data_IF_656327761341
#
_entry.id   IF_656327761341
#
_cell.length_a   1.000
_cell.length_b   1.000
_cell.length_c   1.000
_cell.angle_alpha   90.00
_cell.angle_beta   90.00
_cell.angle_gamma   90.00
#
_symmetry.space_group_name_H-M   'P 1'
#
loop_
_entity.id
_entity.type
_entity.pdbx_description
1 polymer ?
#
# COMPACT_ATOMS: atom_id res chain seq x y z
N UNK A 1 11.86 -19.25 -9.25
CA UNK A 1 11.32 -18.92 -7.39
C UNK A 1 10.33 -17.79 -7.21
N UNK A 2 9.42 -18.15 -7.25
CA UNK A 2 8.24 -16.70 -6.76
C UNK A 2 8.90 -16.23 -5.39
N UNK A 3 9.14 -15.51 -5.37
CA UNK A 3 9.10 -14.91 -3.40
C UNK A 3 7.99 -14.23 -3.70
N UNK A 4 7.13 -15.07 -2.94
CA UNK A 4 6.20 -14.26 -1.70
C UNK A 4 6.63 -13.12 -1.37
N UNK A 5 6.49 -12.21 -1.77
CA UNK A 5 5.94 -10.76 -1.24
C UNK A 5 5.74 -10.82 -0.02
N UNK A 6 6.32 -10.39 1.19
CA UNK A 6 5.54 -9.76 2.26
C UNK A 6 4.03 -9.08 2.21
N UNK A 7 3.21 -8.95 2.82
CA UNK A 7 2.22 -8.22 2.90
C UNK A 7 2.96 -6.68 3.24
N UNK A 8 3.92 -6.82 4.11
CA UNK A 8 4.21 -5.38 4.17
C UNK A 8 4.85 -4.64 3.77
N UNK A 9 5.74 -5.69 2.68
CA UNK A 9 6.83 -5.13 1.85
C UNK A 9 5.46 -4.77 0.53
N UNK A 10 4.87 -4.96 0.15
CA UNK A 10 4.03 -4.67 -0.50
C UNK A 10 3.10 -3.32 -0.62
N UNK A 11 2.85 -2.79 0.83
CA UNK A 11 2.55 -1.67 1.26
C UNK A 11 3.55 -0.81 1.17
N UNK A 12 4.89 -0.84 1.30
CA UNK A 12 5.69 0.11 0.91
C UNK A 12 5.78 0.06 -0.55
N UNK A 13 6.02 -1.00 -1.16
CA UNK A 13 5.95 -0.82 -2.97
C UNK A 13 5.22 0.12 -3.98
N UNK A 14 3.87 -0.16 -2.79
CA UNK A 14 2.96 0.38 -3.00
C UNK A 14 3.11 1.66 -2.78
N UNK A 15 3.02 2.52 -1.71
CA UNK A 15 3.87 3.78 -1.15
C UNK A 15 4.38 4.61 -2.53
N UNK A 16 5.50 3.62 -2.82
CA UNK A 16 6.62 4.12 -3.61
C UNK A 16 6.14 4.51 -5.06
N UNK A 17 5.68 3.78 -5.42
CA UNK A 17 4.94 3.96 -6.71
C UNK A 17 3.56 5.01 -6.63
N UNK A 18 3.01 5.15 -5.40
CA UNK A 18 2.35 6.47 -5.12
C UNK A 18 2.99 7.91 -5.70
N UNK A 19 4.14 8.17 -4.96
CA UNK A 19 4.75 8.42 -4.57
C UNK A 19 5.41 9.31 -5.95
N UNK A 20 5.92 8.08 -6.53
CA UNK A 20 6.36 8.43 -7.88
C UNK A 20 5.09 8.37 -9.11
N UNK A 21 3.79 8.06 -8.38
CA UNK A 21 3.04 8.51 -9.63
C UNK A 21 2.92 10.19 -9.57
N UNK A 22 2.79 10.45 -8.04
CA UNK A 22 1.87 11.44 -7.81
C UNK A 22 3.08 12.70 -8.23
N UNK A 23 4.68 12.43 -8.10
CA UNK A 23 5.45 13.35 -8.83
C UNK A 23 5.61 13.51 -10.41
N UNK A 24 5.63 12.38 -11.43
CA UNK A 24 4.90 12.32 -12.46
C UNK A 24 4.04 12.73 -12.94
N UNK A 25 2.85 13.00 -12.34
CA UNK A 25 1.60 13.76 -12.67
C UNK A 25 1.50 15.22 -12.38
N UNK A 26 2.42 15.59 -11.31
CA UNK A 26 3.07 17.12 -11.64
C UNK A 26 3.74 17.60 -12.06
N UNK A 27 5.16 16.73 -12.58
CA UNK A 27 5.70 16.81 -13.60
C UNK A 27 5.00 17.33 -14.79
N UNK A 28 5.21 18.81 -15.36
CA UNK A 28 4.70 19.57 -16.82
C UNK A 28 6.14 19.70 -18.06
N UNK A 29 5.83 19.19 -18.95
CA UNK A 29 6.55 19.65 -20.36
C UNK A 29 6.34 21.01 -20.64
N UNK A 30 7.59 21.19 -21.41
CA UNK A 30 7.33 22.62 -22.42
C UNK A 30 7.36 22.10 -23.52
N UNK A 31 5.72 21.40 -23.75
CA UNK A 31 5.38 20.94 -25.70
C UNK A 31 4.90 19.18 -25.30
N UNK A 32 5.22 19.33 -26.51
CA UNK A 32 4.74 17.89 -26.68
C UNK A 32 5.75 16.54 -26.39
N UNK A 33 6.76 16.36 -25.88
CA UNK A 33 7.47 15.84 -25.23
C UNK A 33 7.48 14.77 -24.02
N UNK A 34 6.68 14.56 -23.31
CA UNK A 34 6.75 13.38 -21.95
C UNK A 34 5.87 12.17 -22.96
N UNK A 35 6.64 10.88 -22.95
CA UNK A 35 6.07 9.79 -23.57
C UNK A 35 6.52 8.74 -22.38
N UNK A 36 4.76 8.70 -22.23
CA UNK A 36 3.94 7.60 -21.37
C UNK A 36 3.88 6.16 -22.12
N UNK A 37 5.06 5.56 -21.78
CA UNK A 37 4.74 3.76 -22.36
C UNK A 37 4.57 2.77 -21.31
N UNK A 38 3.24 1.70 -21.48
CA UNK A 38 2.99 0.86 -20.85
C UNK A 38 2.91 -0.58 -21.34
N UNK A 39 3.55 -1.55 -21.05
CA UNK A 39 3.89 -2.76 -22.05
C UNK A 39 3.07 -3.66 -20.67
N UNK A 40 2.39 -4.60 -21.29
CA UNK A 40 2.11 -5.80 -20.56
C UNK A 40 2.68 -7.32 -20.58
N UNK A 41 3.01 -7.76 -19.57
CA UNK A 41 4.42 -8.61 -19.68
C UNK A 41 4.05 -9.74 -20.72
N UNK A 42 3.25 -9.98 -21.54
CA UNK A 42 3.29 -10.54 -22.79
C UNK A 42 3.57 -9.90 -24.05
N UNK A 43 3.81 -8.93 -24.11
CA UNK A 43 4.12 -8.24 -25.52
C UNK A 43 5.53 -8.54 -25.86
N UNK A 44 5.92 -8.28 -27.04
CA UNK A 44 7.43 -8.51 -27.11
C UNK A 44 8.48 -6.93 -27.27
N UNK A 45 9.44 -6.71 -26.12
CA UNK A 45 10.14 -5.29 -26.39
C UNK A 45 10.95 -5.48 -27.79
N UNK A 46 10.45 -6.13 -28.94
CA UNK A 46 10.83 -6.10 -30.25
C UNK A 46 9.75 -5.42 -31.17
N UNK A 47 8.85 -5.56 -30.82
CA UNK A 47 7.52 -4.89 -31.51
C UNK A 47 7.52 -3.37 -30.62
N UNK A 48 7.75 -3.17 -29.71
CA UNK A 48 7.92 -1.94 -29.14
C UNK A 48 8.86 -1.05 -30.22
N UNK A 49 10.28 -2.05 -29.70
CA UNK A 49 11.73 -0.76 -30.36
C UNK A 49 11.08 -0.72 -31.78
N UNK A 50 10.35 -1.25 -32.49
CA UNK A 50 10.13 -1.44 -34.16
C UNK A 50 9.28 -0.11 -33.96
N UNK A 51 7.80 0.04 -33.39
CA UNK A 51 7.31 1.52 -32.59
C UNK A 51 7.55 2.23 -32.65
N UNK A 52 8.48 2.71 -31.55
CA UNK A 52 9.27 3.52 -31.69
C UNK A 52 10.46 4.18 -32.78
N UNK A 53 10.95 3.36 -33.21
CA UNK A 53 11.72 3.72 -34.77
C UNK A 53 10.86 4.52 -35.37
N UNK A 54 9.65 3.50 -36.14
CA UNK A 54 8.93 4.40 -36.60
C UNK A 54 7.96 5.67 -36.41
N UNK A 55 8.09 6.01 -35.19
CA UNK A 55 7.57 7.40 -34.50
C UNK A 55 8.91 8.12 -34.76
N UNK A 56 10.06 7.67 -34.53
CA UNK A 56 11.00 8.34 -34.45
C UNK A 56 11.29 9.16 -36.03
N UNK A 57 10.83 8.26 -36.88
CA UNK A 57 10.87 8.59 -38.32
C UNK A 57 9.75 9.44 -38.49
N UNK A 58 9.00 9.25 -37.99
CA UNK A 58 7.38 10.61 -38.28
C UNK A 58 7.84 11.53 -37.75
N UNK A 59 8.18 11.47 -36.46
CA UNK A 59 8.63 12.78 -35.31
C UNK A 59 9.94 13.80 -36.34
N UNK A 60 10.54 13.10 -37.20
CA UNK A 60 11.53 14.20 -37.98
C UNK A 60 10.95 14.80 -38.71
N UNK A 61 9.67 14.53 -39.60
CA UNK A 61 8.87 15.87 -40.31
C UNK A 61 8.54 16.58 -39.92
N UNK A 62 8.21 16.89 -37.90
CA UNK A 62 7.66 18.14 -37.57
C UNK A 62 8.77 19.52 -38.12
N UNK A 63 7.39 20.45 -38.24
CA UNK A 63 8.36 21.40 -38.85
C UNK A 63 8.99 22.29 -37.53
N UNK A 64 8.73 22.28 -36.53
CA UNK A 64 9.32 23.46 -35.66
C UNK A 64 10.61 22.56 -35.17
N UNK A 65 11.93 23.58 -35.04
CA UNK A 65 13.05 22.79 -34.93
C UNK A 65 13.39 22.34 -33.27
N UNK A 66 12.70 23.61 -31.94
CA UNK A 66 12.79 22.78 -30.81
C UNK A 66 11.80 21.46 -30.66
N UNK A 67 10.68 22.05 -30.87
CA UNK A 67 9.34 20.45 -30.71
C UNK A 67 10.25 19.35 -31.10
N UNK A 68 10.72 19.48 -32.44
CA UNK A 68 10.95 18.06 -33.49
C UNK A 68 12.41 17.75 -32.91
N UNK A 69 13.16 18.32 -31.70
CA UNK A 69 14.81 17.71 -31.31
C UNK A 69 14.14 17.43 -30.08
N UNK A 70 13.06 17.83 -29.31
CA UNK A 70 12.50 17.50 -28.04
C UNK A 70 11.54 16.02 -28.19
N UNK A 71 11.44 15.81 -29.08
CA UNK A 71 10.30 14.17 -28.92
C UNK A 71 11.62 13.42 -29.49
N UNK A 72 12.31 13.61 -30.90
CA UNK A 72 13.60 13.03 -30.80
C UNK A 72 14.39 12.45 -29.76
N UNK A 73 14.46 13.06 -28.99
CA UNK A 73 15.61 13.15 -27.74
C UNK A 73 14.68 12.45 -26.96
N UNK A 74 13.41 11.88 -26.35
CA UNK A 74 12.56 11.89 -25.59
C UNK A 74 12.66 10.25 -26.65
N UNK A 75 12.40 9.96 -27.75
CA UNK A 75 12.34 8.36 -28.46
C UNK A 75 13.59 8.06 -28.48
N UNK A 76 14.47 8.88 -28.31
CA UNK A 76 15.87 8.08 -28.92
C UNK A 76 16.28 7.31 -26.77
N UNK A 77 15.53 8.42 -25.93
CA UNK A 77 15.74 7.94 -24.59
C UNK A 77 15.61 6.85 -24.04
N UNK A 78 13.65 6.89 -24.46
CA UNK A 78 13.01 5.66 -24.72
C UNK A 78 13.68 4.42 -25.04
N UNK A 79 14.13 4.54 -26.32
CA UNK A 79 14.84 3.45 -27.02
C UNK A 79 15.87 2.66 -26.61
N UNK A 80 17.04 3.72 -25.97
CA UNK A 80 18.02 3.47 -25.07
C UNK A 80 17.72 2.46 -23.67
N UNK A 81 16.73 2.57 -23.32
CA UNK A 81 16.66 2.60 -22.02
C UNK A 81 16.03 1.55 -22.19
N UNK A 82 14.78 0.55 -23.00
CA UNK A 82 14.52 -0.13 -23.80
C UNK A 82 14.91 -1.60 -24.14
N UNK A 83 16.59 -0.93 -24.38
CA UNK A 83 17.80 -1.89 -24.93
C UNK A 83 17.94 -2.59 -23.96
N UNK A 84 17.73 -1.96 -22.59
CA UNK A 84 18.49 -2.50 -20.94
C UNK A 84 17.34 -3.81 -21.00
N UNK A 85 16.71 -3.91 -21.42
CA UNK A 85 15.69 -5.19 -20.96
C UNK A 85 15.51 -6.11 -22.28
N UNK A 86 15.91 -7.45 -22.08
CA UNK A 86 16.41 -8.69 -22.74
C UNK A 86 14.40 -8.94 -23.19
N UNK A 87 13.71 -9.31 -22.36
CA UNK A 87 12.56 -9.73 -21.86
C UNK A 87 11.57 -9.00 -21.36
N UNK A 88 10.79 -8.74 -21.52
CA UNK A 88 9.45 -7.86 -20.55
C UNK A 88 9.10 -8.70 -19.78
N UNK A 89 9.43 -7.89 -18.26
CA UNK A 89 8.95 -9.16 -17.12
C UNK A 89 7.76 -9.26 -17.13
N UNK A 90 7.57 -10.39 -15.87
CA UNK A 90 5.94 -10.81 -15.59
C UNK A 90 5.22 -10.40 -15.73
N UNK A 91 5.65 -8.87 -14.86
CA UNK A 91 4.16 -8.38 -14.88
C UNK A 91 4.09 -6.90 -15.81
N UNK A 92 4.80 -6.96 -16.35
CA UNK A 92 4.79 -5.98 -17.45
C UNK A 92 6.18 -4.92 -17.38
N UNK A 93 6.10 -3.91 -18.48
CA UNK A 93 7.32 -2.67 -17.98
C UNK A 93 6.53 -1.41 -18.14
N UNK A 94 7.01 -0.29 -17.09
CA UNK A 94 6.47 1.19 -17.26
C UNK A 94 7.48 2.02 -17.24
N UNK A 95 7.49 2.55 -18.32
CA UNK A 95 8.52 3.60 -18.63
C UNK A 95 8.39 5.00 -19.20
N UNK A 96 8.42 5.97 -18.43
CA UNK A 96 8.25 7.63 -18.77
C UNK A 96 9.71 8.11 -19.02
N UNK A 97 9.48 8.72 -20.03
CA UNK A 97 10.64 9.62 -20.87
C UNK A 97 10.10 11.06 -21.04
N UNK A 98 10.67 12.25 -20.77
CA UNK A 98 10.61 13.79 -21.41
C UNK A 98 11.64 14.40 -20.53
N UNK A 99 11.28 15.87 -21.12
CA UNK A 99 11.42 16.62 -20.09
C UNK A 99 11.03 17.76 -19.84
N UNK A 100 11.08 17.68 -18.46
CA UNK A 100 10.55 18.27 -17.28
C UNK A 100 11.15 20.11 -16.95
N UNK A 101 10.68 20.82 -16.69
CA UNK A 101 10.88 22.12 -16.30
C UNK A 101 10.99 22.07 -15.00
N UNK A 102 12.52 21.93 -14.18
CA UNK A 102 12.11 22.07 -12.94
C UNK A 102 12.00 23.32 -12.18
N UNK A 103 11.93 23.50 -10.84
CA UNK A 103 11.52 25.34 -10.12
C UNK A 103 12.59 26.14 -10.46
N UNK A 104 14.20 25.50 -10.45
CA UNK A 104 14.85 26.60 -11.06
C UNK A 104 14.94 27.11 -12.80
N UNK A 105 13.33 26.69 -13.23
CA UNK A 105 13.47 27.30 -14.97
C UNK A 105 14.47 26.22 -15.47
N UNK A 106 15.58 25.25 -15.34
CA UNK A 106 16.26 24.76 -16.02
C UNK A 106 15.34 22.90 -16.71
N UNK A 107 15.76 23.14 -18.12
CA UNK A 107 15.40 21.62 -18.31
C UNK A 107 16.16 20.86 -17.94
N UNK A 108 15.23 19.70 -17.23
CA UNK A 108 16.17 17.89 -16.83
C UNK A 108 14.90 16.95 -17.72
N UNK A 109 16.17 16.00 -18.78
CA UNK A 109 15.84 14.88 -18.66
C UNK A 109 15.45 14.33 -17.80
N UNK A 110 13.90 13.17 -17.60
CA UNK A 110 13.96 12.44 -16.59
C UNK A 110 13.70 11.34 -17.74
N UNK A 111 13.97 10.19 -16.89
CA UNK A 111 14.00 9.05 -17.72
C UNK A 111 13.53 7.88 -16.16
N UNK A 112 12.17 6.95 -16.21
CA UNK A 112 11.78 6.79 -15.39
C UNK A 112 11.11 5.14 -15.94
N UNK A 113 11.89 3.88 -15.71
CA UNK A 113 11.52 2.91 -16.19
C UNK A 113 11.47 1.57 -14.10
N UNK A 114 10.20 1.33 -14.64
CA UNK A 114 10.55 0.25 -13.20
C UNK A 114 9.01 -1.11 -13.87
N UNK A 115 9.50 -2.17 -13.12
CA UNK A 115 8.46 -3.23 -13.05
C UNK A 115 6.85 -3.03 -12.09
N UNK A 116 6.08 -3.29 -12.67
CA UNK A 116 4.83 -2.66 -11.39
C UNK A 116 4.82 -4.06 -11.01
N UNK A 117 4.20 -3.91 -9.40
CA UNK A 117 4.27 -4.76 -8.46
C UNK A 117 3.09 -6.08 -9.10
N UNK A 118 1.99 -5.07 -10.02
CA UNK A 118 0.77 -6.46 -10.41
C UNK A 118 1.36 -6.30 -12.08
N UNK A 119 0.69 -7.66 -12.26
CA UNK A 119 1.31 -7.67 -13.70
C UNK A 119 -0.53 -6.53 -14.51
N UNK A 120 -0.13 -5.61 -15.47
CA UNK A 120 -0.46 -5.00 -16.30
C UNK A 120 -1.41 -5.61 -17.61
N UNK A 121 -2.18 -5.70 -18.01
CA UNK A 121 -2.77 -5.80 -19.21
C UNK A 121 -3.15 -5.23 -20.13
N UNK A 122 -3.11 -3.77 -20.00
CA UNK A 122 -3.49 -2.67 -21.15
C UNK A 122 -2.17 -2.14 -21.36
N UNK A 123 -1.78 -2.10 -22.99
CA UNK A 123 -0.14 -1.66 -23.67
C UNK A 123 -1.24 -0.06 -23.82
N UNK A 124 0.19 0.98 -23.63
CA UNK A 124 -0.34 2.04 -23.68
C UNK A 124 1.15 2.94 -24.50
N UNK A 125 0.77 3.58 -25.50
CA UNK A 125 2.08 4.55 -25.77
C UNK A 125 1.37 5.91 -26.10
N UNK A 126 1.64 6.90 -25.45
CA UNK A 126 1.33 8.02 -25.83
C UNK A 126 2.33 9.57 -25.85
N UNK A 127 2.25 10.35 -26.74
CA UNK A 127 3.56 11.49 -26.63
C UNK A 127 2.49 12.45 -26.26
N UNK A 128 2.53 13.40 -25.14
CA UNK A 128 1.99 14.30 -25.07
C UNK A 128 3.06 15.63 -23.93
N UNK A 129 1.91 16.48 -23.46
CA UNK A 129 2.72 17.73 -22.58
C UNK A 129 2.48 17.29 -20.97
N UNK A 130 2.12 15.98 -20.82
CA UNK A 130 1.43 15.39 -19.31
C UNK A 130 2.01 13.96 -19.55
N UNK A 131 2.78 13.80 -18.36
CA UNK A 131 2.46 11.93 -18.53
C UNK A 131 1.45 11.49 -17.97
N UNK A 132 1.08 10.26 -18.73
CA UNK A 132 -0.48 9.40 -18.53
C UNK A 132 -0.34 8.56 -17.48
N UNK A 133 -0.35 8.82 -16.33
CA UNK A 133 -0.39 7.91 -14.80
C UNK A 133 -2.09 7.08 -14.90
N UNK A 134 -2.92 7.52 -15.77
CA UNK A 134 -4.23 7.02 -14.93
C UNK A 134 -4.48 5.54 -15.27
N UNK A 135 -3.62 4.62 -16.23
CA UNK A 135 -3.52 3.14 -16.04
C UNK A 135 -3.16 2.96 -15.01
N UNK A 136 -1.80 3.16 -14.08
CA UNK A 136 -1.21 3.20 -12.97
C UNK A 136 -1.95 3.13 -11.49
N UNK A 137 -3.31 4.20 -11.52
CA UNK A 137 -3.94 4.38 -10.50
C UNK A 137 -4.80 2.99 -10.32
N UNK A 138 -5.28 2.68 -11.42
CA UNK A 138 -5.99 1.37 -10.87
C UNK A 138 -5.19 0.07 -10.47
N UNK A 139 -3.57 0.10 -10.56
CA UNK A 139 -2.73 -1.18 -9.93
C UNK A 139 -2.85 -0.36 -8.45
N UNK A 140 -2.79 1.03 -7.88
CA UNK A 140 -2.78 1.35 -6.74
C UNK A 140 -3.72 1.39 -5.47
N UNK A 141 -4.89 0.72 -6.54
CA UNK A 141 -6.18 0.51 -6.07
C UNK A 141 -5.93 -0.92 -5.30
N UNK A 142 -5.42 -0.79 -3.65
CA UNK A 142 -5.17 -2.08 -3.28
C UNK A 142 -6.32 -2.77 -3.18
N UNK A 143 -6.32 -4.25 -4.24
CA UNK A 143 -7.38 -4.60 -4.12
C UNK A 143 -7.28 -6.08 -3.02
N UNK A 144 -7.20 -5.83 -1.87
CA UNK A 144 -7.47 -6.53 -0.82
C UNK A 144 -8.59 -8.20 -1.30
N UNK A 145 -7.89 -9.14 -1.37
CA UNK A 145 -8.71 -10.48 -1.22
C UNK A 145 -9.83 -10.39 -0.32
N UNK A 146 -11.12 -10.32 -1.13
CA UNK A 146 -11.89 -10.89 0.09
C UNK A 146 -12.85 -12.28 -0.16
N UNK A 147 -13.18 -13.00 0.98
CA UNK A 147 -13.45 -14.33 0.66
C UNK A 147 -15.36 -13.51 0.98
N UNK A 148 -16.13 -14.94 -0.11
CA UNK A 148 -17.75 -14.56 0.28
C UNK A 148 -18.26 -16.45 0.34
N UNK A 149 -18.73 -16.40 1.21
CA UNK A 149 -19.60 -17.84 1.68
C UNK A 149 -21.11 -17.51 1.37
N UNK A 150 -21.87 -17.76 0.22
CA UNK A 150 -23.14 -17.59 0.03
C UNK A 150 -23.77 -18.50 0.54
N UNK A 151 -24.50 -18.87 1.16
CA UNK A 151 -25.52 -20.29 2.03
C UNK A 151 -27.23 -19.65 1.46
N UNK A 152 -27.06 -20.81 0.90
CA UNK A 152 -28.47 -20.80 0.69
C UNK A 152 -28.86 -22.48 0.86
N UNK A 153 -29.96 -22.49 1.61
CA UNK A 153 -30.95 -23.80 1.66
C UNK A 153 -30.90 -24.73 0.69
N UNK A 154 -30.75 -24.62 -0.93
CA UNK A 154 -30.60 -25.28 -1.64
C UNK A 154 -29.05 -25.24 -2.70
N UNK A 155 -27.78 -24.25 -1.97
CA UNK A 155 -26.58 -24.27 -2.55
C UNK A 155 -25.73 -23.70 -1.86
N UNK A 156 -24.46 -24.09 -1.85
CA UNK A 156 -23.34 -23.17 -1.77
C UNK A 156 -22.57 -22.61 -2.46
N UNK A 157 -22.24 -21.40 -2.38
CA UNK A 157 -21.02 -20.38 -3.43
C UNK A 157 -20.29 -20.12 -2.34
N UNK A 158 -18.66 -20.23 -3.38
CA UNK A 158 -17.54 -19.92 -2.67
C UNK A 158 -17.29 -19.10 -3.63
N UNK A 159 -17.11 -17.11 -3.50
CA UNK A 159 -16.27 -16.58 -3.81
C UNK A 159 -15.50 -15.50 -3.51
N UNK A 160 -14.53 -15.39 -3.74
CA UNK A 160 -13.92 -14.37 -4.15
C UNK A 160 -13.85 -12.64 -5.26
N UNK A 161 -13.53 -11.65 -3.83
CA UNK A 161 -13.65 -10.40 -4.78
C UNK A 161 -12.15 -10.20 -4.60
N UNK A 162 -11.65 -9.04 -5.77
CA UNK A 162 -10.46 -8.52 -5.32
C UNK A 162 -10.95 -7.18 -6.40
N UNK A 163 -11.05 -6.22 -5.65
CA UNK A 163 -11.33 -4.93 -6.07
C UNK A 163 -12.20 -5.14 -7.06
N UNK A 164 -12.44 -4.64 -8.57
CA UNK A 164 -13.11 -4.71 -9.27
C UNK A 164 -13.58 -5.89 -9.83
N UNK A 165 -12.64 -7.15 -9.49
CA UNK A 165 -12.51 -8.43 -10.15
C UNK A 165 -13.48 -9.49 -9.82
N UNK A 166 -14.46 -9.93 -9.59
CA UNK A 166 -15.03 -10.86 -8.89
C UNK A 166 -14.70 -12.81 -9.36
N UNK A 167 -14.50 -13.88 -8.89
CA UNK A 167 -14.31 -15.21 -8.90
C UNK A 167 -14.90 -15.92 -8.03
N UNK A 168 -15.72 -16.79 -8.83
CA UNK A 168 -16.41 -17.93 -8.55
C UNK A 168 -15.74 -19.30 -7.73
N UNK A 169 -15.10 -19.17 -6.79
CA UNK A 169 -14.13 -21.00 -7.09
C UNK A 169 -15.01 -22.20 -6.98
N UNK A 170 -16.12 -22.05 -6.24
CA UNK A 170 -16.28 -23.33 -6.49
C UNK A 170 -17.78 -23.21 -5.74
N UNK A 171 -19.16 -23.80 -6.48
CA UNK A 171 -20.63 -24.12 -6.32
C UNK A 171 -21.03 -25.33 -6.53
N UNK A 172 -21.85 -25.70 -5.09
CA UNK A 172 -22.56 -27.50 -4.92
C UNK A 172 -23.83 -27.01 -4.56
N UNK A 173 -24.75 -27.98 -5.03
CA UNK A 173 -25.63 -27.87 -4.97
C UNK A 173 -26.30 -28.97 -3.45
N UNK A 174 -27.41 -28.99 -2.60
CA UNK A 174 -27.91 -29.74 -1.95
C UNK A 174 -29.14 -29.94 -1.59
N UNK A 175 -29.83 -31.13 -1.29
CA UNK A 175 -31.14 -31.32 -1.33
C UNK A 175 -31.29 -31.38 0.46
N UNK A 176 -31.94 -30.63 0.96
CA UNK A 176 -32.23 -30.37 2.35
C UNK A 176 -33.92 -30.84 2.30
N UNK A 177 -34.00 -31.82 3.62
CA UNK A 177 -35.08 -32.16 3.82
C UNK A 177 -36.06 -31.14 4.34
N UNK A 178 -37.07 -30.82 3.74
CA UNK A 178 -38.71 -29.68 3.91
C UNK A 178 -38.68 -29.41 5.60
N UNK A 179 -39.69 -28.75 6.04
CA UNK A 179 -40.49 -28.83 7.29
C UNK A 179 -41.22 -29.08 7.06
N UNK A 180 -41.86 -30.36 7.14
CA UNK A 180 -43.15 -31.01 7.59
C UNK A 180 -44.42 -30.60 8.49
N UNK A 181 -45.28 -30.31 7.53
CA UNK A 181 -46.47 -29.31 8.62
C UNK A 181 -47.91 -30.64 8.86
N UNK A 182 -47.23 -31.96 8.51
CA UNK A 182 -48.33 -32.70 8.84
C UNK A 182 -48.02 -33.64 9.59
N UNK A 183 -48.79 -34.02 11.46
CA UNK A 183 -48.49 -34.56 12.20
C UNK A 183 -48.71 -35.89 12.09
N UNK A 184 -48.24 -36.81 13.13
CA UNK A 184 -47.81 -38.06 13.24
C UNK A 184 -46.39 -38.74 14.24
N UNK A 185 -46.93 -40.00 14.23
CA UNK A 185 -45.68 -40.83 15.32
C UNK A 185 -44.49 -40.64 14.53
N UNK A 186 -44.51 -40.63 12.85
CA UNK A 186 -43.04 -40.32 12.65
C UNK A 186 -42.63 -38.95 12.19
N UNK A 187 -43.64 -38.10 12.91
CA UNK A 187 -43.11 -36.74 12.58
C UNK A 187 -41.48 -35.72 13.76
N UNK A 188 -41.62 -36.55 14.84
CA UNK A 188 -40.19 -36.68 15.60
C UNK A 188 -39.19 -37.33 14.57
N UNK A 189 -39.25 -38.31 14.09
CA UNK A 189 -37.99 -38.43 13.20
C UNK A 189 -37.53 -38.10 11.85
N UNK A 190 -38.35 -37.05 11.29
CA UNK A 190 -38.31 -36.71 10.12
C UNK A 190 -37.49 -35.02 10.49
N UNK A 191 -38.31 -34.47 12.04
CA UNK A 191 -37.39 -33.33 12.15
C UNK A 191 -36.08 -33.29 12.56
N UNK A 192 -35.67 -34.96 13.50
CA UNK A 192 -34.06 -35.27 13.60
C UNK A 192 -33.39 -35.25 12.45
N UNK A 193 -34.07 -36.33 11.42
CA UNK A 193 -33.45 -36.35 10.03
C UNK A 193 -33.01 -35.07 9.35
N UNK A 194 -34.18 -34.46 9.29
CA UNK A 194 -33.58 -32.57 9.09
C UNK A 194 -32.47 -31.58 9.44
N UNK A 195 -32.22 -31.64 11.10
CA UNK A 195 -31.76 -31.44 11.85
C UNK A 195 -30.39 -31.97 11.34
N UNK A 196 -29.87 -33.45 11.91
CA UNK A 196 -28.95 -34.01 11.22
C UNK A 196 -28.11 -33.76 9.76
N UNK A 197 -29.44 -33.53 8.91
CA UNK A 197 -28.94 -33.08 7.59
C UNK A 197 -28.26 -31.80 7.27
N UNK A 198 -29.03 -30.89 7.86
CA UNK A 198 -28.38 -29.36 8.50
C UNK A 198 -27.22 -29.18 9.02
N UNK A 199 -27.02 -30.14 9.74
CA UNK A 199 -25.38 -30.13 10.57
C UNK A 199 -24.90 -30.87 9.78
N UNK A 200 -24.80 -31.97 8.73
CA UNK A 200 -23.89 -32.54 7.84
C UNK A 200 -23.54 -31.49 6.65
N UNK A 201 -24.37 -30.18 6.23
CA UNK A 201 -24.34 -29.68 5.21
C UNK A 201 -23.50 -28.38 6.19
N UNK A 202 -23.72 -27.96 7.10
CA UNK A 202 -23.02 -27.06 7.70
C UNK A 202 -21.67 -27.61 7.95
N UNK A 203 -20.92 -28.91 8.45
CA UNK A 203 -19.94 -29.18 8.23
C UNK A 203 -19.34 -29.37 7.00
N UNK A 204 -19.55 -29.60 5.89
CA UNK A 204 -19.24 -29.73 4.67
C UNK A 204 -18.96 -28.18 4.19
N UNK A 205 -19.76 -27.35 4.69
CA UNK A 205 -19.55 -25.74 4.33
C UNK A 205 -18.32 -25.85 4.71
N UNK A 206 -17.60 -26.16 6.15
CA UNK A 206 -17.12 -25.70 7.01
C UNK A 206 -15.53 -26.19 6.53
N UNK A 207 -15.93 -27.41 6.04
CA UNK A 207 -14.30 -28.19 5.35
C UNK A 207 -14.03 -27.71 3.94
N UNK A 208 -14.54 -27.52 3.45
CA UNK A 208 -14.39 -26.74 2.24
C UNK A 208 -13.90 -25.44 2.16
N UNK A 209 -14.55 -24.47 3.04
CA UNK A 209 -14.17 -23.07 3.52
C UNK A 209 -12.45 -23.09 3.56
N UNK A 210 -12.31 -24.06 4.43
CA UNK A 210 -10.70 -24.82 5.34
C UNK A 210 -9.85 -24.83 3.80
N UNK A 211 -10.52 -25.58 2.79
CA UNK A 211 -9.64 -26.16 1.50
C UNK A 211 -9.37 -24.56 0.71
N UNK A 212 -10.41 -23.76 0.41
CA UNK A 212 -10.51 -22.63 -0.62
C UNK A 212 -9.73 -21.44 0.17
N UNK A 213 -10.03 -21.36 1.54
CA UNK A 213 -9.40 -19.99 1.47
C UNK A 213 -8.39 -20.08 2.77
N UNK A 214 -8.27 -21.35 3.06
CA UNK A 214 -6.90 -21.40 3.81
C UNK A 214 -4.98 -21.99 2.57
N UNK A 215 -4.39 -21.17 2.50
CA UNK A 215 -3.39 -21.62 1.97
C UNK A 215 -1.91 -21.47 2.49
N UNK A 216 -1.03 -22.92 3.29
CA UNK A 216 0.17 -22.97 3.42
C UNK A 216 -0.24 -22.26 5.18
N UNK A 217 -1.00 -23.19 5.65
CA UNK A 217 -1.70 -22.43 6.97
C UNK A 217 -2.18 -21.63 7.41
N UNK A 218 -2.02 -20.55 6.54
CA UNK A 218 -2.90 -18.91 6.80
C UNK A 218 -3.82 -18.50 5.46
N UNK A 219 -4.72 -17.96 6.42
CA UNK A 219 -5.98 -17.54 5.84
C UNK A 219 -5.55 -16.44 4.01
N UNK A 220 -5.79 -16.91 3.22
CA UNK A 220 -5.37 -16.44 2.28
C UNK A 220 -6.27 -15.39 1.45
N UNK A 221 -7.16 -14.72 2.28
CA UNK A 221 -8.19 -13.68 2.39
C UNK A 221 -7.79 -12.52 3.77
N UNK A 222 -8.10 -11.28 3.40
CA UNK A 222 -7.72 -10.68 3.97
C UNK A 222 -8.71 -9.98 5.31
N UNK A 223 -10.35 -10.60 4.63
CA UNK A 223 -11.50 -10.72 5.30
C UNK A 223 -12.52 -11.62 4.62
N UNK A 224 -12.99 -12.07 5.35
CA UNK A 224 -14.50 -12.73 5.15
C UNK A 224 -15.73 -12.85 5.34
N UNK A 225 -16.72 -12.57 4.20
CA UNK A 225 -18.26 -12.34 4.45
C UNK A 225 -19.11 -13.71 4.60
N UNK A 226 -19.96 -13.60 5.06
CA UNK A 226 -20.74 -14.72 5.46
C UNK A 226 -22.24 -14.39 5.02
N UNK A 227 -22.87 -14.54 3.50
CA UNK A 227 -23.92 -14.23 3.43
C UNK A 227 -25.13 -15.13 3.72
N UNK A 228 -26.23 -14.75 3.57
CA UNK A 228 -27.06 -15.85 3.30
C UNK A 228 -28.57 -15.65 3.67
N UNK A 229 -29.88 -16.04 3.16
CA UNK A 229 -30.80 -15.73 3.67
C UNK A 229 -31.81 -15.80 5.01
N UNK A 230 -31.37 -16.76 6.01
CA UNK A 230 -31.41 -17.93 6.85
C UNK A 230 -30.54 -17.61 8.11
N UNK A 231 -30.81 -18.35 9.51
CA UNK A 231 -29.84 -18.29 10.16
C UNK A 231 -28.67 -19.50 9.88
N UNK A 232 -28.29 -20.09 9.19
CA UNK A 232 -27.95 -21.13 8.46
C UNK A 232 -26.59 -20.27 8.69
N UNK A 233 -25.76 -18.90 8.14
CA UNK A 233 -24.72 -18.15 8.72
C UNK A 233 -24.49 -18.23 9.56
N UNK A 234 -25.34 -17.75 10.44
CA UNK A 234 -24.94 -17.72 12.10
C UNK A 234 -24.83 -18.81 13.06
N UNK A 235 -25.36 -19.95 12.56
CA UNK A 235 -25.06 -20.83 12.91
C UNK A 235 -23.82 -21.50 12.76
N UNK A 236 -23.38 -21.59 11.55
CA UNK A 236 -21.81 -21.57 10.86
C UNK A 236 -20.88 -21.30 11.74
N UNK A 237 -20.84 -19.46 12.08
CA UNK A 237 -20.30 -18.69 12.50
C UNK A 237 -20.39 -18.69 14.53
N UNK A 238 -20.93 -19.68 14.77
CA UNK A 238 -21.07 -19.68 16.05
C UNK A 238 -20.81 -21.35 15.91
N UNK A 239 -20.68 -21.75 15.10
CA UNK A 239 -20.06 -23.91 15.63
C UNK A 239 -18.73 -23.54 15.74
N UNK A 240 -18.28 -24.76 16.51
CA UNK A 240 -17.10 -25.25 16.39
C UNK A 240 -16.32 -25.93 15.35
N UNK A 241 -16.72 -26.06 14.29
CA UNK A 241 -17.05 -27.17 13.06
C UNK A 241 -16.01 -25.60 12.04
N UNK A 242 -16.19 -24.44 12.51
CA UNK A 242 -15.45 -23.40 11.43
C UNK A 242 -14.16 -23.09 11.83
N UNK A 243 -12.95 -23.23 11.04
CA UNK A 243 -12.08 -23.05 11.43
C UNK A 243 -11.51 -21.57 12.13
N UNK A 244 -11.10 -21.55 13.39
CA UNK A 244 -10.38 -20.34 14.25
C UNK A 244 -9.77 -19.23 13.65
N UNK A 245 -8.88 -19.92 12.84
CA UNK A 245 -8.35 -18.93 12.00
C UNK A 245 -9.32 -18.08 11.33
N UNK A 246 -10.22 -18.54 10.56
CA UNK A 246 -11.05 -17.94 9.48
C UNK A 246 -13.07 -16.76 9.84
N UNK A 247 -12.86 -17.61 11.49
CA UNK A 247 -13.54 -17.02 12.30
C UNK A 247 -13.11 -15.69 13.14
N UNK A 248 -11.32 -15.49 13.11
CA UNK A 248 -10.40 -14.22 13.33
C UNK A 248 -10.69 -13.29 12.27
N UNK A 249 -11.25 -13.64 11.05
CA UNK A 249 -11.21 -13.20 9.56
C UNK A 249 -12.57 -12.56 9.38
N UNK A 250 -13.42 -12.80 9.83
CA UNK A 250 -14.96 -12.71 9.91
C UNK A 250 -15.30 -11.68 10.01
N UNK A 251 -15.90 -10.69 8.86
CA UNK A 251 -15.83 -9.35 8.95
C UNK A 251 -17.14 -8.86 9.08
N UNK A 252 -18.22 -9.54 8.71
CA UNK A 252 -19.42 -9.31 8.42
C UNK A 252 -20.21 -10.41 8.19
N UNK A 253 -21.24 -10.70 8.76
CA UNK A 253 -22.41 -11.47 8.48
C UNK A 253 -23.60 -10.72 7.32
N UNK A 254 -23.78 -11.21 6.48
CA UNK A 254 -24.90 -10.45 5.23
C UNK A 254 -26.35 -11.11 5.22
N UNK A 255 -27.46 -10.71 5.16
CA UNK A 255 -28.83 -11.19 4.59
C UNK A 255 -28.88 -10.64 3.16
N UNK A 256 -28.61 -11.15 2.70
CA UNK A 256 -29.22 -11.76 1.05
C UNK A 256 -30.83 -12.65 0.97
N UNK A 257 -31.16 -11.86 -0.07
CA UNK A 257 -33.24 -12.40 -0.40
C UNK A 257 -32.66 -13.13 -1.60
N UNK A 258 -31.40 -13.47 -1.97
CA UNK A 258 -31.72 -14.65 -3.35
C UNK A 258 -30.19 -15.48 -2.92
N UNK A 259 -29.98 -16.82 -3.18
CA UNK A 259 -28.80 -17.52 -3.35
C UNK A 259 -28.33 -17.18 -4.55
N UNK A 260 -27.25 -18.52 -4.81
CA UNK A 260 -25.86 -18.64 -5.97
C UNK A 260 -25.22 -17.05 -5.89
N UNK A 261 -25.17 -16.79 -7.53
CA UNK A 261 -24.43 -15.99 -7.78
C UNK A 261 -25.57 -14.62 -8.07
N UNK A 262 -26.52 -14.47 -7.78
CA UNK A 262 -27.37 -13.14 -7.61
C UNK A 262 -27.21 -12.86 -6.13
N UNK A 263 -27.49 -13.86 -5.12
CA UNK A 263 -27.10 -13.52 -4.12
C UNK A 263 -25.79 -12.88 -3.57
N UNK A 264 -24.68 -13.56 -4.22
CA UNK A 264 -22.98 -12.99 -4.00
C UNK A 264 -23.04 -11.73 -4.51
N UNK A 265 -23.94 -11.30 -5.59
CA UNK A 265 -24.05 -9.98 -5.99
C UNK A 265 -24.40 -9.08 -5.15
N UNK A 266 -25.16 -9.12 -4.47
CA UNK A 266 -26.50 -8.49 -3.52
C UNK A 266 -25.32 -8.10 -2.27
N UNK A 267 -24.37 -9.30 -2.03
CA UNK A 267 -23.66 -9.44 -0.94
C UNK A 267 -22.64 -8.79 -0.50
N UNK A 268 -21.93 -8.47 -2.38
CA UNK A 268 -20.86 -7.40 -2.73
C UNK A 268 -21.42 -6.50 -2.31
N UNK A 269 -22.73 -5.61 -2.71
CA UNK A 269 -23.09 -4.12 -2.67
C UNK A 269 -23.32 -4.00 -1.05
N UNK A 270 -23.61 -5.06 -0.49
CA UNK A 270 -23.76 -4.69 1.04
C UNK A 270 -22.83 -4.85 1.94
N UNK A 271 -21.81 -5.09 1.88
CA UNK A 271 -20.51 -5.26 2.09
C UNK A 271 -19.67 -3.91 1.88
N UNK A 272 -19.76 -3.72 0.78
CA UNK A 272 -18.57 -2.37 -0.47
C UNK A 272 -18.62 -1.25 1.08
N UNK A 273 -19.39 -0.85 1.89
CA UNK A 273 -18.97 0.23 2.86
C UNK A 273 -17.71 -0.68 3.92
N UNK A 274 -18.57 -1.68 4.50
CA UNK A 274 -17.18 -2.22 5.55
C UNK A 274 -16.08 -2.73 4.92
N UNK A 275 -16.05 -3.38 3.55
CA UNK A 275 -14.91 -3.71 3.27
C UNK A 275 -13.85 -2.38 3.11
N UNK A 276 -14.45 -1.31 2.19
CA UNK A 276 -13.40 0.12 2.14
C UNK A 276 -12.97 0.63 3.87
N UNK A 277 -13.95 0.23 4.59
CA UNK A 277 -13.34 0.39 6.13
C UNK A 277 -11.67 -0.30 6.49
N UNK A 278 -11.77 -1.55 5.97
CA UNK A 278 -10.98 -2.59 6.49
C UNK A 278 -9.62 -1.91 6.54
N UNK A 279 -8.80 -1.34 5.56
CA UNK A 279 -7.62 -0.43 5.85
C UNK A 279 -7.55 0.61 7.02
N UNK A 280 -8.66 1.07 7.08
CA UNK A 280 -8.67 2.33 7.90
C UNK A 280 -8.70 1.96 9.62
N UNK A 281 -9.45 0.31 9.36
CA UNK A 281 -9.75 -0.40 10.72
C UNK A 281 -8.64 -1.00 11.16
N UNK A 282 -7.36 -1.54 9.95
CA UNK A 282 -6.25 -2.31 10.77
C UNK A 282 -5.37 -1.22 11.16
N UNK A 283 -4.76 0.15 10.20
CA UNK A 283 -3.95 1.85 10.55
C UNK A 283 -4.73 1.58 12.02
N UNK A 284 -5.75 1.73 12.50
CA UNK A 284 -6.27 2.09 13.45
C UNK A 284 -6.15 1.74 15.05
N UNK A 285 -6.24 0.29 14.43
CA UNK A 285 -5.81 -1.02 15.60
C UNK A 285 -3.96 -0.51 15.60
N UNK A 286 -3.48 -0.53 14.98
CA UNK A 286 -2.07 -0.29 14.94
C UNK A 286 -1.75 0.83 15.67
N UNK A 287 -2.10 1.95 15.59
CA UNK A 287 -1.95 3.15 16.22
C UNK A 287 -2.60 3.19 18.03
N UNK A 288 -3.85 2.22 17.79
CA UNK A 288 -4.48 2.36 19.14
C UNK A 288 -3.44 1.12 19.66
N UNK A 289 -2.66 0.23 19.55
CA UNK A 289 -1.49 -0.79 20.49
C UNK A 289 -0.12 0.53 20.54
N UNK A 290 0.05 1.18 19.86
CA UNK A 290 1.11 2.18 19.71
C UNK A 290 0.29 3.25 21.04
N UNK A 291 -0.87 3.64 21.21
CA UNK A 291 -1.57 4.52 22.32
C UNK A 291 -1.29 3.92 23.54
N UNK A 292 -1.79 2.38 23.81
CA UNK A 292 -1.78 1.30 24.47
C UNK A 292 -0.63 1.35 25.26
N UNK A 293 0.74 1.25 24.24
CA UNK A 293 2.13 1.27 25.04
C UNK A 293 2.21 2.21 25.61
N UNK A 294 2.02 3.75 25.08
CA UNK A 294 2.74 4.71 25.68
C UNK A 294 1.55 4.90 27.16
N UNK A 295 0.07 4.72 26.88
CA UNK A 295 -0.22 4.93 28.09
C UNK A 295 -0.16 3.82 29.55
N UNK A 296 0.23 2.95 28.98
CA UNK A 296 0.89 1.57 29.98
C UNK A 296 2.56 1.88 30.89
N UNK A 297 3.09 3.21 30.12
CA UNK A 297 4.59 3.21 30.35
C UNK A 297 5.60 2.77 30.13
N UNK A 298 5.10 1.17 29.27
CA UNK A 298 6.05 0.32 29.06
C UNK A 298 7.59 0.83 28.67
N UNK A 299 7.86 2.25 28.46
CA UNK A 299 8.80 2.22 27.76
C UNK A 299 9.58 1.38 26.75
N UNK A 300 8.48 1.47 26.04
CA UNK A 300 8.59 0.58 24.57
C UNK A 300 8.13 0.75 23.33
N UNK A 301 7.82 2.72 23.66
CA UNK A 301 7.79 3.15 22.58
C UNK A 301 8.56 4.52 22.47
N UNK A 302 8.77 4.81 20.86
CA UNK A 302 9.77 6.15 20.59
C UNK A 302 8.89 6.83 20.30
N UNK A 303 9.06 8.03 19.65
CA UNK A 303 8.43 8.91 19.23
C UNK A 303 9.40 10.48 18.45
N UNK A 304 9.50 11.11 17.80
CA UNK A 304 10.41 12.24 17.59
C UNK A 304 11.14 11.73 16.86
N UNK A 305 11.43 12.13 15.80
CA UNK A 305 13.03 12.06 14.43
C UNK A 305 14.22 11.45 15.65
N UNK A 306 14.78 12.26 16.62
CA UNK A 306 16.20 11.96 17.14
C UNK A 306 15.71 10.60 17.92
N UNK A 307 15.17 10.41 18.86
CA UNK A 307 14.38 9.00 19.29
C UNK A 307 14.87 7.78 18.55
N UNK A 308 13.29 8.01 17.63
CA UNK A 308 12.89 7.08 16.76
C UNK A 308 14.54 6.63 15.73
N UNK A 309 15.48 7.55 14.99
CA UNK A 309 16.46 7.05 14.48
C UNK A 309 17.27 6.82 15.20
N UNK A 310 17.85 7.46 16.50
CA UNK A 310 18.72 6.09 17.87
C UNK A 310 17.79 4.94 18.08
N UNK A 311 16.91 4.47 18.27
CA UNK A 311 16.44 3.62 18.09
C UNK A 311 16.25 2.29 17.22
N UNK A 312 16.55 3.40 15.88
CA UNK A 312 16.79 2.43 14.50
C UNK A 312 17.58 2.04 14.16
N UNK A 313 19.21 2.90 15.17
CA UNK A 313 20.19 2.42 14.41
C UNK A 313 21.01 1.47 15.63
N UNK A 314 20.48 1.48 17.07
CA UNK A 314 20.54 0.44 17.91
C UNK A 314 19.25 -1.00 17.57
N UNK A 315 18.81 -0.85 16.20
CA UNK A 315 18.41 -2.06 15.94
C UNK A 315 17.18 -2.23 16.76
N UNK A 316 16.42 -1.10 17.75
CA UNK A 316 15.79 -1.55 18.95
C UNK A 316 14.27 -1.66 18.27
N UNK A 317 13.94 -1.08 16.99
CA UNK A 317 12.41 -0.36 16.79
C UNK A 317 11.93 -1.95 16.24
N UNK A 318 10.99 -2.59 16.53
CA UNK A 318 10.03 -3.81 16.08
C UNK A 318 9.18 -3.39 14.71
N UNK A 319 8.14 -2.23 15.30
CA UNK A 319 7.70 -1.32 14.24
C UNK A 319 8.15 0.09 13.76
N UNK A 320 8.81 0.68 13.39
CA UNK A 320 8.25 1.83 12.32
C UNK A 320 7.27 2.42 11.69
N UNK A 321 6.08 3.23 12.46
CA UNK A 321 5.38 3.95 12.48
C UNK A 321 5.25 5.44 11.28
N UNK A 322 5.33 5.74 10.00
CA UNK A 322 5.35 6.89 9.70
C UNK A 322 4.12 7.33 8.75
N UNK A 323 4.15 8.59 9.27
CA UNK A 323 2.94 9.50 8.47
C UNK A 323 3.34 9.80 6.73
N UNK A 324 2.69 9.50 6.11
CA UNK A 324 2.61 9.27 4.46
C UNK A 324 3.20 10.57 3.67
N UNK A 325 2.67 11.40 4.39
CA UNK A 325 2.87 13.20 4.21
C UNK A 325 3.73 13.74 5.18
N UNK A 326 4.79 13.11 5.92
CA UNK A 326 5.57 13.67 6.27
C UNK A 326 6.76 14.64 5.56
N UNK A 327 6.73 15.99 5.64
CA UNK A 327 7.59 16.81 4.72
C UNK A 327 8.76 16.92 5.74
N UNK A 328 9.72 16.17 6.20
CA UNK A 328 10.97 15.92 6.52
C UNK A 328 12.03 15.46 5.47
N UNK A 329 13.20 16.31 5.69
CA UNK A 329 14.38 15.72 4.63
C UNK A 329 15.44 15.44 5.27
N UNK A 330 16.36 14.29 4.75
CA UNK A 330 17.29 14.27 5.14
C UNK A 330 18.28 14.86 4.60
N UNK A 331 19.47 15.60 5.04
CA UNK A 331 19.90 16.63 4.28
C UNK A 331 21.23 15.57 4.98
N UNK A 332 22.30 15.77 3.89
CA UNK A 332 23.89 15.01 4.25
C UNK A 332 24.41 16.16 3.73
N UNK A 333 25.05 17.11 5.19
CA UNK A 333 26.10 18.24 4.91
C UNK A 333 27.59 17.90 5.18
N UNK A 334 28.08 18.39 4.26
CA UNK A 334 29.90 17.99 4.77
C UNK A 334 30.74 19.93 4.67
N UNK A 335 31.20 19.88 5.91
CA UNK A 335 31.90 20.42 6.26
C UNK A 335 33.28 20.73 5.39
N UNK A 336 33.70 22.05 4.18
CA UNK A 336 34.73 21.81 3.71
C UNK A 336 35.82 22.25 4.41
N UNK A 337 35.95 22.36 5.45
CA UNK A 337 37.09 22.84 6.20
C UNK A 337 37.27 21.40 7.54
N UNK A 338 36.46 20.69 7.62
CA UNK A 338 36.99 19.04 9.05
C UNK A 338 36.76 18.26 8.48
N UNK A 339 36.36 18.02 7.05
CA UNK A 339 36.09 16.64 6.15
C UNK A 339 34.44 15.98 6.95
N UNK A 340 34.04 16.35 8.13
CA UNK A 340 32.78 15.76 8.40
C UNK A 340 31.79 15.57 8.29
N UNK A 341 31.11 14.50 7.76
CA UNK A 341 29.52 14.34 7.21
C UNK A 341 29.01 13.96 8.20
N UNK A 342 27.55 15.59 8.41
CA UNK A 342 26.94 15.38 9.44
C UNK A 342 25.32 15.03 8.67
N UNK A 343 24.84 14.81 9.45
CA UNK A 343 23.02 14.15 8.61
C UNK A 343 22.03 14.97 9.36
N UNK A 344 21.55 16.32 9.36
CA UNK A 344 20.75 16.76 9.40
C UNK A 344 19.11 16.61 9.03
N UNK A 345 18.78 16.28 10.03
CA UNK A 345 16.63 16.15 9.55
C UNK A 345 16.11 17.81 9.98
N UNK A 346 15.46 18.12 8.40
CA UNK A 346 15.05 19.28 8.46
C UNK A 346 13.74 19.57 8.13
N UNK A 347 12.73 20.21 8.44
CA UNK A 347 11.60 20.82 7.74
C UNK A 347 11.59 21.76 6.72
N UNK A 348 10.52 21.69 5.71
CA UNK A 348 10.77 22.58 4.71
C UNK A 348 10.69 24.47 5.28
N UNK A 349 10.46 24.31 6.48
CA UNK A 349 10.69 25.69 7.16
C UNK A 349 11.72 26.29 7.88
N UNK A 350 12.70 25.25 8.26
CA UNK A 350 13.88 25.25 8.71
C UNK A 350 14.91 25.03 7.56
N UNK A 351 14.45 24.27 6.15
CA UNK A 351 15.87 24.68 5.34
C UNK A 351 15.56 26.02 4.49
N UNK A 352 14.65 27.00 4.62
CA UNK A 352 15.53 28.19 4.72
C UNK A 352 15.81 29.09 5.81
N UNK A 353 15.78 28.83 6.56
CA UNK A 353 16.46 29.28 8.04
C UNK A 353 18.01 29.41 7.67
N UNK A 354 19.04 30.49 7.85
CA UNK A 354 20.20 30.51 7.27
C UNK A 354 21.16 29.83 8.37
N UNK A 355 20.47 29.58 9.44
CA UNK A 355 21.22 28.84 10.79
C UNK A 355 21.68 27.64 10.32
N UNK A 356 20.88 26.63 9.81
CA UNK A 356 21.56 25.31 9.20
C UNK A 356 22.16 26.24 7.95
N UNK A 357 22.50 26.86 7.37
CA UNK A 357 23.50 26.97 5.93
C UNK A 357 24.73 27.24 6.33
N UNK A 358 25.03 27.69 7.52
CA UNK A 358 26.16 28.10 8.14
C UNK A 358 26.42 27.50 9.58
N UNK A 359 27.82 27.09 10.09
CA UNK A 359 28.02 26.66 10.57
C UNK A 359 28.84 27.50 11.68
N UNK A 360 27.68 27.18 12.83
CA UNK A 360 28.05 28.20 13.91
C UNK A 360 29.41 28.87 14.21
N UNK A 361 30.24 27.89 14.28
CA UNK A 361 31.50 27.94 14.54
C UNK A 361 32.82 28.83 13.62
N UNK A 362 32.63 28.58 12.24
CA UNK A 362 33.38 28.83 11.10
C UNK A 362 32.85 29.84 10.13
N UNK A 363 31.14 30.16 10.37
CA UNK A 363 30.76 31.39 9.41
C UNK A 363 30.71 30.68 8.03
N UNK A 364 30.98 29.59 7.63
CA UNK A 364 31.39 29.54 6.19
C UNK A 364 29.85 28.64 5.50
N UNK A 365 29.44 28.72 4.27
CA UNK A 365 28.77 28.42 3.51
C UNK A 365 28.95 26.34 3.67
N UNK A 366 28.11 26.07 4.78
CA UNK A 366 28.17 24.17 4.37
C UNK A 366 27.85 23.97 2.84
N UNK A 367 27.98 22.75 2.38
CA UNK A 367 27.79 22.21 1.08
C UNK A 367 26.56 21.11 1.43
N UNK A 368 25.95 21.27 0.50
CA UNK A 368 24.68 20.07 0.71
C UNK A 368 24.87 18.96 -0.54
N UNK A 369 25.27 18.30 0.09
CA UNK A 369 25.37 16.81 -1.20
C UNK A 369 24.98 15.92 -1.24
N UNK A 370 23.90 15.82 -0.74
CA UNK A 370 22.25 15.01 -0.91
C UNK A 370 21.18 15.60 -0.28
N UNK A 371 20.33 15.77 -0.37
CA UNK A 371 18.64 15.92 -0.38
C UNK A 371 17.70 14.61 -0.61
N UNK A 372 16.71 14.03 0.39
CA UNK A 372 16.65 13.12 0.10
C UNK A 372 15.03 13.23 1.66
N UNK A 373 14.64 12.60 0.28
CA UNK A 373 13.04 13.45 1.94
C UNK A 373 13.06 11.23 2.87
N UNK A 374 12.94 11.71 3.78
CA UNK A 374 12.72 11.28 5.48
C UNK A 374 12.51 9.45 4.96
N UNK A 375 11.35 9.42 4.28
CA UNK A 375 10.17 8.72 4.11
C UNK A 375 10.48 7.60 2.83
N UNK A 376 11.32 8.53 2.06
CA UNK A 376 12.20 7.45 0.92
C UNK A 376 13.53 6.96 1.25
N UNK A 377 13.96 7.50 2.25
CA UNK A 377 15.28 6.47 2.99
C UNK A 377 14.64 5.66 3.83
N UNK A 378 13.98 5.52 4.73
CA UNK A 378 13.27 4.74 5.60
C UNK A 378 12.82 3.51 4.24
N UNK A 379 12.06 3.85 3.47
CA UNK A 379 11.14 2.94 2.72
C UNK A 379 12.62 2.03 2.10
N UNK A 380 13.88 2.57 1.66
CA UNK A 380 14.80 1.76 1.28
C UNK A 380 15.77 0.80 2.15
N UNK A 381 15.94 2.03 3.23
CA UNK A 381 16.96 1.27 4.08
C UNK A 381 16.21 0.08 5.53
N UNK A 382 14.65 0.49 5.76
CA UNK A 382 14.31 -0.14 6.60
C UNK A 382 14.55 -1.48 6.92
N UNK A 383 15.05 -2.31 6.04
CA UNK A 383 15.46 -4.05 5.92
C UNK A 383 16.46 -4.24 6.49
N UNK A 384 17.53 -2.84 6.11
CA UNK A 384 18.96 -3.32 6.89
C UNK A 384 19.01 -3.18 8.43
N UNK A 385 17.37 -2.46 9.14
CA UNK A 385 18.13 -1.81 10.49
C UNK A 385 16.98 -3.37 10.91
N UNK A 386 16.37 -4.06 10.61
CA UNK A 386 15.79 -5.35 10.57
C UNK A 386 14.10 -4.72 11.43
N UNK A 387 13.96 -3.61 11.20
CA UNK A 387 12.78 -3.38 11.93
C UNK A 387 11.48 -3.69 10.32
N UNK A 388 10.48 -3.53 10.61
CA UNK A 388 8.81 -3.22 10.05
C UNK A 388 8.73 -1.85 9.75
N UNK A 389 8.35 -1.56 8.67
CA UNK A 389 7.64 -0.35 8.41
C UNK A 389 6.12 -0.07 7.96
N UNK A 390 5.59 0.76 8.24
CA UNK A 390 3.86 0.88 8.43
C UNK A 390 3.43 2.41 8.05
N UNK A 391 3.54 2.81 6.35
CA UNK A 391 2.89 3.67 6.56
C UNK A 391 1.23 4.34 6.84
N UNK A 392 1.02 5.39 7.64
CA UNK A 392 0.31 5.94 8.31
C UNK A 392 -0.81 7.11 7.60
N UNK A 393 -2.06 6.89 7.55
CA UNK A 393 -2.73 8.18 7.14
C UNK A 393 -3.63 8.94 8.38
N UNK A 394 -3.54 10.17 7.90
CA UNK A 394 -4.20 11.59 8.55
C UNK A 394 -5.56 11.21 9.20
N UNK A 395 -6.61 10.07 8.15
CA UNK A 395 -8.02 10.43 7.85
C UNK A 395 -8.78 9.59 8.45
N UNK A 396 -7.95 9.19 10.12
CA UNK A 396 -8.54 8.44 11.15
C UNK A 396 -8.57 9.78 12.45
N UNK A 397 -8.85 9.55 13.50
CA UNK A 397 -9.09 10.38 14.50
C UNK A 397 -8.06 10.27 14.90
N UNK A 398 -7.17 9.07 15.47
CA UNK A 398 -6.30 8.72 15.95
C UNK A 398 -5.34 8.47 15.64
N UNK A 399 -4.95 8.74 14.00
CA UNK A 399 -4.25 9.23 12.98
C UNK A 399 -3.47 10.53 13.01
N UNK A 400 -4.96 11.38 13.20
CA UNK A 400 -4.57 12.77 13.51
C UNK A 400 -4.21 13.03 14.72
N UNK A 401 -4.28 12.37 15.98
CA UNK A 401 -3.69 12.46 16.84
C UNK A 401 -1.90 12.11 17.07
N UNK A 402 -2.07 11.28 16.43
CA UNK A 402 -0.53 10.86 15.90
C UNK A 402 0.51 11.84 15.31
N UNK A 403 -0.20 12.45 14.33
CA UNK A 403 0.65 13.93 13.61
C UNK A 403 0.73 14.50 14.39
N UNK A 404 -0.11 15.23 14.45
CA UNK A 404 -0.26 16.14 15.99
C UNK A 404 0.76 16.19 17.07
N UNK A 405 0.48 14.97 17.64
CA UNK A 405 0.63 14.95 19.27
C UNK A 405 2.52 14.32 19.24
N UNK A 406 2.62 13.67 17.83
CA UNK A 406 3.89 12.54 18.16
C UNK A 406 4.87 12.98 16.69
N UNK A 407 4.84 13.79 16.12
CA UNK A 407 5.13 14.63 14.62
C UNK A 407 5.41 13.82 13.62
N UNK A 408 4.40 12.60 13.57
CA UNK A 408 4.15 11.63 12.52
C UNK A 408 4.77 10.52 12.34
N UNK A 409 6.10 10.78 13.25
CA UNK A 409 7.17 9.61 13.34
C UNK A 409 7.02 8.80 14.47
N UNK A 410 6.87 7.37 14.65
CA UNK A 410 6.90 6.99 15.98
C UNK A 410 7.42 5.68 15.47
N UNK A 411 7.88 4.94 16.57
CA UNK A 411 8.28 3.36 16.86
C UNK A 411 7.72 2.09 18.03
N UNK A 412 7.31 1.05 17.29
CA UNK A 412 7.15 0.14 19.00
C UNK A 412 8.45 -0.51 19.08
N UNK A 413 9.20 -0.38 20.22
CA UNK A 413 10.44 -1.00 20.18
C UNK A 413 10.31 -2.51 20.65
N UNK A 414 11.09 -3.19 20.91
CA UNK A 414 11.13 -4.75 21.42
C UNK A 414 11.33 -4.96 22.51
N UNK A 415 12.26 -3.74 23.24
CA UNK A 415 12.76 -3.47 24.53
C UNK A 415 13.03 -2.33 25.37
N UNK A 416 12.53 -1.96 26.32
CA UNK A 416 12.49 -1.06 27.19
C UNK A 416 13.95 -0.37 26.35
N UNK A 417 13.94 1.26 26.21
CA UNK A 417 15.50 1.87 25.78
C UNK A 417 15.17 3.30 26.48
N UNK A 418 16.38 3.53 27.60
CA UNK A 418 15.92 5.17 28.19
C UNK A 418 16.85 5.99 27.01
N UNK A 419 15.70 6.58 26.34
CA UNK A 419 16.33 7.63 25.65
C UNK A 419 16.62 8.67 26.57
N UNK A 420 18.22 8.88 26.71
CA UNK A 420 18.92 10.03 27.81
C UNK A 420 18.07 11.27 26.70
N UNK A 421 17.55 12.16 27.40
CA UNK A 421 17.09 13.78 26.74
C UNK A 421 18.28 14.42 27.58
N UNK A 422 19.44 14.30 26.40
CA UNK A 422 20.16 15.70 26.16
C UNK A 422 18.86 17.41 26.17
N UNK A 423 18.29 17.42 26.93
CA UNK A 423 18.04 18.27 27.11
C UNK A 423 19.44 19.53 27.14
N UNK A 424 19.57 19.72 26.24
CA UNK A 424 21.15 20.96 26.30
C UNK A 424 20.17 22.43 26.85
N UNK A 425 20.39 21.77 28.54
CA UNK A 425 20.04 23.75 28.90
C UNK A 425 20.61 24.64 28.65
N UNK A 426 19.72 25.24 27.82
CA UNK A 426 19.60 26.96 27.67
C UNK A 426 20.01 27.25 28.75
N UNK A 427 20.69 27.75 29.87
CA UNK A 427 21.05 28.64 30.92
C UNK A 427 20.98 29.80 30.16
N UNK A 428 20.20 30.47 29.63
CA UNK A 428 19.67 31.87 29.68
C UNK A 428 19.25 32.55 30.74
N UNK A 429 19.91 32.82 31.42
CA UNK A 429 19.59 34.14 32.43
C UNK A 429 18.41 34.79 31.95
N UNK A 430 17.33 34.58 33.01
CA UNK A 430 16.01 35.89 32.61
C UNK A 430 15.98 36.20 34.37
N UNK A 431 17.01 36.44 35.22
CA UNK A 431 16.94 37.53 36.32
C UNK A 431 17.11 38.63 35.78
N UNK A 432 16.09 39.42 35.59
CA UNK A 432 15.12 40.64 35.63
C UNK A 432 14.13 40.87 35.08
N UNK A 433 13.08 42.13 35.71
CA UNK A 433 12.04 42.49 34.73
C UNK A 433 10.29 41.99 35.54
N UNK A 434 10.09 41.92 36.40
CA UNK A 434 9.53 43.29 37.29
C UNK A 434 8.91 43.29 38.72
N UNK A 435 9.17 44.20 39.33
CA UNK A 435 8.34 44.76 40.37
C UNK A 435 6.97 44.88 40.37
#
# INVERSE_FOLDING_TARGET
MSTTIDADDLSVEQWRIRKLIKSLTNARGSGTSMISLILPGKDSIHQVGKMLTEEAGTASNIKSRVNRQSVLSAITSAQQRLKLYNKTPPNGLVLFTGTIMTEDGKEKAVVVDFEPFKPVNTSLYMCDSRFHTEHLNYLLESEDKFGFIVFDGSSCLYGTVQGSQRDVLHKFTVDLPKKHGRGGQSSVRFARLRVEKRHNYLRKVAELSTTFFISQDRPNVVGLVLAGSAEFKNDLAQSDMFDPRLSAVLLKIVDVSYGGENGFNQAIELSADTLKGVKFVQEKKIITKYFEEVALDTGKVCYGIEDTLKALDMGACELLLVFEGLDINRVVIRNPHSGEVGTHFLTPEQEKDEKYRRDPASGNEMIWEERVALTEWLAENYKAFGTKLEFVSNKSQEGAQFVKGFGGIGGMLRYKVEFEHYEVASDLDDDDIFM
#
